data_IF_543498514645
#
_entry.id   IF_543498514645
#
_cell.length_a   1.000
_cell.length_b   1.000
_cell.length_c   1.000
_cell.angle_alpha   90.00
_cell.angle_beta   90.00
_cell.angle_gamma   90.00
#
_symmetry.space_group_name_H-M   'P 1'
#
loop_
_entity.id
_entity.type
_entity.pdbx_description
1 polymer ?
#
# COMPACT_ATOMS: atom_id res chain seq x y z
N UNK A 1 16.55 -11.82 17.44
CA UNK A 1 17.59 -11.22 17.14
C UNK A 1 17.45 -10.10 16.33
N UNK A 2 18.22 -8.79 16.35
CA UNK A 2 18.42 -7.92 15.16
C UNK A 2 19.91 -8.65 14.59
N UNK A 3 20.03 -8.44 13.45
CA UNK A 3 20.76 -8.64 12.12
C UNK A 3 21.58 -7.60 11.49
N UNK A 4 22.87 -7.55 11.20
CA UNK A 4 23.72 -6.30 10.96
C UNK A 4 24.14 -7.05 9.69
N UNK A 5 24.12 -6.23 8.61
CA UNK A 5 24.97 -6.04 7.17
C UNK A 5 25.33 -4.87 6.27
N UNK A 6 26.07 -4.93 5.21
CA UNK A 6 26.51 -3.89 5.04
C UNK A 6 26.13 -3.56 3.49
N UNK A 7 25.68 -2.27 2.87
CA UNK A 7 25.67 -2.59 1.56
C UNK A 7 25.52 -0.97 1.08
N UNK A 8 26.97 -1.06 0.41
CA UNK A 8 27.82 0.04 -0.48
C UNK A 8 28.13 1.11 0.73
N UNK A 9 28.61 0.50 1.85
CA UNK A 9 29.68 1.04 3.20
C UNK A 9 28.55 1.75 4.13
N UNK A 10 27.14 1.49 3.56
CA UNK A 10 25.79 1.59 4.44
C UNK A 10 25.87 0.72 5.69
N UNK A 11 25.52 0.47 7.08
CA UNK A 11 25.28 -0.31 7.96
C UNK A 11 23.92 -0.43 8.25
N UNK A 12 23.21 -1.67 7.42
CA UNK A 12 21.40 -2.19 7.73
C UNK A 12 21.52 -3.06 8.82
N UNK A 13 20.53 -2.80 9.72
CA UNK A 13 19.85 -3.61 10.40
C UNK A 13 18.75 -3.91 9.83
N UNK A 14 18.43 -5.81 9.98
CA UNK A 14 16.77 -6.08 10.09
C UNK A 14 16.59 -7.15 11.40
N UNK A 15 15.07 -7.38 12.09
CA UNK A 15 15.12 -8.67 12.51
C UNK A 15 13.83 -9.06 12.05
N UNK A 16 14.15 -10.00 12.26
CA UNK A 16 12.78 -11.08 12.31
C UNK A 16 11.92 -11.58 13.41
N UNK A 17 11.14 -11.96 13.29
CA UNK A 17 10.12 -12.30 14.16
C UNK A 17 10.17 -13.66 14.97
N UNK A 18 10.13 -14.64 13.75
CA UNK A 18 10.44 -15.87 13.59
C UNK A 18 11.42 -16.68 12.51
N UNK A 19 12.56 -17.48 13.38
CA UNK A 19 12.92 -18.12 12.30
C UNK A 19 13.01 -19.39 13.08
N UNK A 20 12.33 -20.64 11.37
CA UNK A 20 12.47 -21.52 11.95
C UNK A 20 13.64 -22.63 11.12
N UNK A 21 14.66 -22.71 11.76
CA UNK A 21 15.63 -23.11 11.16
C UNK A 21 16.03 -25.07 9.86
N UNK A 22 14.53 -25.61 10.73
CA UNK A 22 14.50 -26.90 9.87
C UNK A 22 13.96 -27.04 8.69
N UNK A 23 13.09 -25.66 8.67
CA UNK A 23 12.31 -25.58 7.21
C UNK A 23 13.18 -24.44 6.83
N UNK A 24 14.18 -23.22 6.96
CA UNK A 24 14.48 -22.34 6.78
C UNK A 24 14.11 -21.27 6.48
N UNK A 25 13.19 -20.73 7.25
CA UNK A 25 11.78 -20.37 7.22
C UNK A 25 11.41 -18.89 7.71
N UNK A 26 11.47 -17.85 7.52
CA UNK A 26 11.14 -16.51 8.18
C UNK A 26 9.87 -16.39 8.00
N UNK A 27 8.84 -15.86 9.26
CA UNK A 27 7.34 -15.69 9.40
C UNK A 27 7.69 -14.76 10.61
N UNK A 28 6.95 -13.63 10.05
CA UNK A 28 6.69 -12.41 10.47
C UNK A 28 4.90 -12.20 11.09
N UNK A 29 5.00 -11.82 12.16
CA UNK A 29 3.92 -11.35 12.43
C UNK A 29 3.24 -10.32 12.24
N UNK A 30 1.54 -9.96 11.80
CA UNK A 30 1.09 -8.92 11.22
C UNK A 30 -0.42 -9.10 12.20
N UNK A 31 -0.24 -7.57 13.69
CA UNK A 31 -2.16 -7.40 13.57
C UNK A 31 -2.54 -6.68 12.31
N UNK A 32 -3.46 -6.94 12.06
CA UNK A 32 -3.88 -5.90 10.31
C UNK A 32 -5.56 -6.37 10.73
N UNK A 33 -6.56 -5.43 9.21
CA UNK A 33 -7.46 -5.65 9.57
C UNK A 33 -7.25 -7.17 7.81
N UNK A 34 -9.17 -7.20 8.06
CA UNK A 34 -9.52 -8.35 7.26
C UNK A 34 -9.61 -7.25 5.79
N UNK A 35 -9.35 -6.53 5.64
CA UNK A 35 -9.42 -5.74 3.97
C UNK A 35 -7.92 -5.69 3.71
N UNK A 36 -7.32 -5.99 4.32
CA UNK A 36 -5.30 -6.06 4.00
C UNK A 36 -5.45 -7.30 3.37
N UNK A 37 -6.35 -8.07 3.64
CA UNK A 37 -6.25 -9.74 2.73
C UNK A 37 -7.45 -9.58 1.31
N UNK A 38 -8.50 -8.95 1.58
CA UNK A 38 -9.22 -8.61 0.56
C UNK A 38 -8.77 -7.74 -0.27
N UNK A 39 -8.04 -6.95 0.34
CA UNK A 39 -7.52 -5.87 -1.03
C UNK A 39 -5.99 -6.24 -1.44
N UNK A 40 -5.30 -7.48 -1.07
CA UNK A 40 -3.98 -8.13 -1.43
C UNK A 40 -3.05 -7.17 -0.80
N UNK A 41 -3.17 -6.52 0.41
CA UNK A 41 -1.44 -5.86 0.21
C UNK A 41 -0.64 -6.91 1.07
N UNK A 42 -0.49 -7.29 0.31
CA UNK A 42 0.81 -8.76 0.95
C UNK A 42 2.10 -7.83 0.22
N UNK A 43 2.67 -7.20 -1.04
CA UNK A 43 3.30 -6.64 -1.73
C UNK A 43 4.06 -5.60 -0.43
N UNK A 44 3.08 -4.91 0.64
CA UNK A 44 3.59 -3.99 1.07
C UNK A 44 4.81 -4.83 2.39
N UNK A 45 4.22 -5.71 2.29
CA UNK A 45 4.83 -6.54 3.42
C UNK A 45 6.07 -7.46 2.50
N UNK A 46 6.21 -7.77 1.40
CA UNK A 46 7.44 -8.43 0.70
C UNK A 46 8.62 -7.82 0.89
N UNK A 47 9.01 -6.75 0.57
CA UNK A 47 10.29 -6.15 0.96
C UNK A 47 10.62 -5.91 2.19
N UNK A 48 10.03 -5.63 3.03
CA UNK A 48 10.43 -5.86 4.73
C UNK A 48 11.06 -7.62 4.48
N UNK A 49 10.08 -8.42 4.33
CA UNK A 49 10.82 -9.72 4.44
C UNK A 49 11.80 -10.13 3.70
N UNK A 50 12.24 -9.78 2.46
CA UNK A 50 13.01 -10.01 1.51
C UNK A 50 14.66 -9.24 2.29
N UNK A 51 14.56 -8.42 2.82
CA UNK A 51 15.59 -7.84 3.64
C UNK A 51 15.65 -8.00 5.39
N UNK A 52 15.23 -8.76 5.84
CA UNK A 52 14.94 -10.00 6.86
C UNK A 52 15.80 -11.36 6.14
N UNK A 53 15.44 -11.75 5.04
CA UNK A 53 16.14 -12.93 4.58
C UNK A 53 17.13 -12.47 3.84
N UNK A 54 17.82 -11.55 3.33
CA UNK A 54 18.83 -11.00 3.33
C UNK A 54 19.78 -10.97 4.51
N UNK A 55 19.43 -10.17 5.48
CA UNK A 55 20.13 -9.92 6.29
C UNK A 55 20.28 -11.32 7.02
N UNK A 56 19.79 -12.32 7.30
CA UNK A 56 19.65 -13.73 8.07
C UNK A 56 20.73 -14.41 6.73
N UNK A 57 20.31 -14.69 5.66
CA UNK A 57 21.85 -15.42 4.69
C UNK A 57 23.23 -14.54 4.88
N UNK A 58 23.33 -12.92 4.99
CA UNK A 58 24.64 -12.43 5.42
C UNK A 58 25.37 -12.68 6.49
N UNK A 59 24.23 -13.35 7.82
CA UNK A 59 24.61 -13.91 8.63
C UNK A 59 24.96 -15.13 9.08
N UNK A 60 24.74 -16.09 8.00
CA UNK A 60 25.16 -17.16 7.82
C UNK A 60 23.72 -18.52 7.88
N UNK A 61 22.54 -17.55 7.63
CA UNK A 61 21.57 -18.44 7.98
C UNK A 61 20.91 -18.85 6.37
N UNK A 62 20.32 -19.93 6.25
CA UNK A 62 19.69 -20.16 5.70
C UNK A 62 18.08 -20.13 5.35
N UNK A 63 17.77 -19.16 3.98
CA UNK A 63 16.23 -18.88 3.92
C UNK A 63 15.55 -19.36 2.99
N UNK A 64 14.77 -19.99 2.47
CA UNK A 64 14.48 -20.45 1.61
C UNK A 64 12.76 -20.45 1.43
N UNK A 65 12.31 -19.59 2.72
CA UNK A 65 11.05 -19.59 2.34
C UNK A 65 10.23 -18.26 3.35
N UNK A 66 9.73 -17.46 2.67
CA UNK A 66 9.00 -16.17 3.79
C UNK A 66 7.44 -16.62 3.60
N UNK A 67 6.61 -16.24 5.09
CA UNK A 67 5.52 -16.13 5.22
C UNK A 67 4.81 -14.79 6.43
N UNK A 68 3.86 -14.06 5.49
CA UNK A 68 3.14 -13.69 7.01
C UNK A 68 2.41 -14.40 7.74
N UNK A 69 2.43 -14.43 8.95
CA UNK A 69 0.99 -14.68 9.52
C UNK A 69 0.34 -13.11 10.19
N UNK A 70 -0.99 -13.26 9.39
CA UNK A 70 -1.99 -11.78 9.68
C UNK A 70 -3.27 -12.49 10.51
N UNK A 71 -3.03 -11.86 11.70
CA UNK A 71 -4.05 -11.42 12.52
C UNK A 71 -4.90 -10.46 12.61
N UNK A 72 -6.26 -10.91 12.18
CA UNK A 72 -6.90 -10.19 11.94
C UNK A 72 -7.93 -9.70 12.86
N UNK A 73 -8.07 -8.56 12.87
CA UNK A 73 -8.27 -8.02 14.30
C UNK A 73 -9.49 -7.74 14.44
N UNK A 74 -10.46 -7.59 13.25
CA UNK A 74 -11.79 -7.23 13.06
C UNK A 74 -12.46 -8.15 12.31
N UNK A 75 -12.08 -9.36 11.81
CA UNK A 75 -12.58 -10.42 11.80
C UNK A 75 -13.74 -11.04 12.52
N UNK A 76 -15.07 -11.49 11.74
CA UNK A 76 -16.60 -11.70 11.89
C UNK A 76 -16.84 -13.25 11.73
N UNK A 77 -16.60 -13.92 12.62
CA UNK A 77 -17.62 -15.56 12.34
C UNK A 77 -18.64 -15.41 11.78
N UNK A 78 -19.80 -14.40 12.11
CA UNK A 78 -21.24 -14.41 10.76
C UNK A 78 -20.96 -13.92 9.52
N UNK A 79 -19.18 -13.74 9.01
CA UNK A 79 -18.88 -13.24 7.99
C UNK A 79 -18.09 -14.30 6.88
N UNK A 80 -17.58 -15.20 8.15
CA UNK A 80 -16.58 -16.51 7.72
C UNK A 80 -16.91 -17.32 6.20
N UNK A 81 -18.24 -16.78 5.42
CA UNK A 81 -18.52 -18.11 4.46
C UNK A 81 -19.40 -16.58 3.32
N UNK A 82 -18.81 -15.63 3.29
CA UNK A 82 -19.21 -14.53 2.18
C UNK A 82 -18.15 -14.88 1.60
N UNK A 83 -18.31 -14.56 0.26
CA UNK A 83 -17.05 -14.60 -0.87
C UNK A 83 -16.67 -13.63 -0.54
N UNK A 84 -14.92 -14.01 -0.88
CA UNK A 84 -14.14 -13.24 -0.59
C UNK A 84 -13.55 -12.71 0.78
N UNK A 85 -14.47 -13.32 1.72
CA UNK A 85 -13.97 -13.21 3.20
C UNK A 85 -12.72 -14.28 3.82
N UNK A 86 -11.75 -14.05 4.45
CA UNK A 86 -10.84 -14.70 5.44
C UNK A 86 -11.90 -15.49 5.96
N UNK A 87 -11.21 -17.11 5.53
CA UNK A 87 -12.74 -18.16 6.89
C UNK A 87 -11.76 -18.14 7.85
N UNK A 88 -10.81 -17.76 8.41
CA UNK A 88 -10.48 -17.50 9.53
C UNK A 88 -9.69 -16.29 9.97
N UNK A 89 -9.37 -16.21 11.58
CA UNK A 89 -9.24 -14.77 11.67
C UNK A 89 -7.82 -14.85 11.85
N UNK A 90 -7.09 -15.76 11.37
CA UNK A 90 -5.53 -16.26 11.51
C UNK A 90 -5.63 -16.62 10.21
N UNK A 91 -4.57 -16.13 9.25
CA UNK A 91 -4.25 -16.34 7.58
C UNK A 91 -3.09 -16.66 7.64
N UNK A 92 -2.21 -17.48 6.89
CA UNK A 92 -0.40 -17.52 7.01
C UNK A 92 -0.86 -17.51 4.66
N UNK A 93 0.66 -16.41 4.89
CA UNK A 93 0.80 -15.69 3.80
C UNK A 93 1.74 -16.33 2.73
N UNK A 94 1.82 -16.73 2.25
CA UNK A 94 3.05 -16.99 1.58
C UNK A 94 4.04 -15.38 0.80
N UNK A 95 5.35 -15.24 0.85
CA UNK A 95 5.59 -14.03 0.38
C UNK A 95 6.60 -14.86 -0.58
N UNK A 96 6.93 -14.03 -1.28
CA UNK A 96 7.69 -14.29 -2.84
C UNK A 96 9.04 -13.93 -1.88
N UNK A 97 10.28 -15.19 -1.92
CA UNK A 97 11.64 -14.88 -1.76
C UNK A 97 11.76 -14.10 -3.19
N UNK A 98 12.72 -13.43 -2.83
CA UNK A 98 13.69 -12.44 -4.20
C UNK A 98 14.72 -13.11 -4.21
N UNK A 99 15.24 -12.91 -5.43
CA UNK A 99 16.01 -12.96 -5.68
C UNK A 99 17.51 -12.09 -4.85
N UNK A 100 18.85 -12.30 -4.94
CA UNK A 100 20.02 -11.85 -4.14
C UNK A 100 19.85 -10.28 -4.64
N UNK A 101 19.72 -10.17 -6.08
CA UNK A 101 20.17 -8.92 -7.23
C UNK A 101 18.95 -7.66 -6.77
N UNK A 102 17.36 -8.54 -6.61
CA UNK A 102 16.32 -7.37 -6.41
C UNK A 102 16.16 -7.28 -5.53
N UNK A 103 16.82 -7.64 -4.22
CA UNK A 103 16.86 -7.00 -3.13
C UNK A 103 18.15 -5.74 -2.74
N UNK A 104 18.82 -6.11 -3.32
CA UNK A 104 19.93 -5.53 -3.44
C UNK A 104 19.88 -3.91 -4.10
N UNK A 105 19.49 -4.45 -5.63
CA UNK A 105 18.36 -2.75 -5.93
C UNK A 105 17.81 -2.39 -5.11
N UNK A 106 16.69 -2.75 -4.80
CA UNK A 106 15.43 -2.28 -3.63
C UNK A 106 15.85 -1.50 -3.35
N UNK A 107 17.58 -2.40 -1.99
CA UNK A 107 17.75 -1.50 -0.59
C UNK A 107 18.89 -0.35 -1.26
N UNK A 108 19.30 -0.17 -2.21
CA UNK A 108 20.23 1.15 -2.73
C UNK A 108 19.04 1.78 -3.31
N UNK A 109 17.91 1.54 -4.07
CA UNK A 109 16.83 2.59 -4.54
C UNK A 109 16.41 3.36 -3.04
N UNK A 110 16.38 2.21 -1.80
CA UNK A 110 16.00 3.14 -0.92
C UNK A 110 16.56 3.83 0.10
N UNK A 111 18.41 3.60 0.11
CA UNK A 111 19.55 4.29 0.38
C UNK A 111 19.59 5.84 -0.27
N UNK A 112 19.25 5.80 -1.70
CA UNK A 112 19.15 6.56 -2.07
C UNK A 112 17.99 8.00 -2.03
N UNK A 113 17.60 7.49 -1.92
CA UNK A 113 15.77 8.33 -1.22
C UNK A 113 15.89 8.75 -0.12
N UNK A 114 16.41 8.00 1.23
CA UNK A 114 16.61 8.42 2.23
C UNK A 114 17.93 9.78 1.94
N UNK A 115 19.17 9.23 1.77
CA UNK A 115 20.48 10.42 1.18
C UNK A 115 20.06 11.51 0.71
N UNK A 116 18.45 11.73 0.02
CA UNK A 116 18.66 13.01 -1.04
C UNK A 116 18.04 14.02 -0.13
N UNK A 117 18.31 14.93 -0.10
CA UNK A 117 17.85 16.28 0.27
C UNK A 117 16.39 16.55 0.12
N UNK A 118 16.04 16.49 -1.14
CA UNK A 118 14.26 16.55 -1.23
C UNK A 118 13.76 15.05 -1.57
N UNK A 119 13.65 13.87 -0.90
CA UNK A 119 13.05 12.77 -0.89
C UNK A 119 12.25 13.32 -1.30
N UNK A 120 11.95 12.76 -2.88
CA UNK A 120 10.22 12.57 -3.76
C UNK A 120 9.29 11.12 -3.09
N UNK A 121 8.21 11.49 -3.34
CA UNK A 121 7.00 10.67 -2.90
C UNK A 121 6.36 10.47 -4.16
N UNK A 122 5.93 9.06 -4.76
CA UNK A 122 5.37 8.63 -5.53
C UNK A 122 3.75 8.86 -5.41
N UNK A 123 3.07 8.67 -6.55
CA UNK A 123 1.41 9.07 -6.63
C UNK A 123 0.99 7.22 -4.98
N UNK A 124 1.64 6.46 -5.93
CA UNK A 124 1.41 5.50 -5.26
C UNK A 124 1.71 5.42 -3.83
N UNK A 125 3.15 6.46 -2.97
CA UNK A 125 3.30 5.78 -1.61
C UNK A 125 2.57 7.49 -1.13
N UNK A 126 2.09 8.18 -1.76
CA UNK A 126 1.21 9.26 -1.48
C UNK A 126 -0.77 8.62 -1.27
N UNK A 127 -0.39 7.45 -1.98
CA UNK A 127 -1.95 7.06 -1.82
C UNK A 127 -2.94 7.90 -2.70
N UNK A 128 -2.93 8.50 -3.60
CA UNK A 128 -3.74 9.25 -4.62
C UNK A 128 -4.52 8.42 -4.96
N UNK A 129 -6.14 9.16 -4.76
CA UNK A 129 -7.06 8.46 -5.10
C UNK A 129 -7.19 8.69 -6.67
N UNK A 130 -7.67 7.90 -7.57
CA UNK A 130 -8.41 8.06 -8.79
C UNK A 130 -8.80 9.67 -9.27
N UNK A 131 -8.37 10.08 -9.87
CA UNK A 131 -9.67 11.28 -10.51
C UNK A 131 -11.25 10.82 -10.83
N UNK A 132 -11.98 11.80 -10.22
CA UNK A 132 -13.55 11.40 -10.60
C UNK A 132 -14.33 12.69 -11.12
N UNK A 133 -15.35 12.21 -12.34
CA UNK A 133 -16.16 13.15 -12.72
C UNK A 133 -17.37 12.98 -12.06
N UNK A 134 -17.74 14.57 -11.87
CA UNK A 134 -19.46 14.10 -11.39
C UNK A 134 -20.11 15.02 -12.18
N UNK A 135 -21.67 14.73 -12.77
CA UNK A 135 -22.33 15.37 -12.49
C UNK A 135 -23.16 15.92 -12.01
N UNK A 136 -23.38 17.30 -11.46
CA UNK A 136 -23.76 18.06 -10.87
C UNK A 136 -25.37 18.59 -11.51
N UNK A 137 -26.26 19.18 -10.68
CA UNK A 137 -27.66 19.76 -11.26
C UNK A 137 -27.60 21.39 -10.27
N UNK A 138 -27.56 22.44 -10.76
CA UNK A 138 -27.79 23.85 -10.78
C UNK A 138 -28.85 23.84 -9.08
N UNK A 139 -28.77 24.21 -8.30
CA UNK A 139 -28.67 24.68 -7.26
C UNK A 139 -28.64 23.06 -6.01
N UNK A 140 -28.23 22.28 -6.70
CA UNK A 140 -28.24 20.76 -5.38
C UNK A 140 -26.70 20.90 -5.23
N UNK A 141 -26.74 20.83 -3.88
CA UNK A 141 -25.42 20.50 -3.15
C UNK A 141 -24.69 19.09 -3.64
N UNK A 142 -25.10 18.15 -3.60
CA UNK A 142 -24.88 17.42 -4.06
C UNK A 142 -24.62 16.69 -5.50
N UNK A 143 -23.37 15.68 -5.85
CA UNK A 143 -23.78 15.42 -7.11
C UNK A 143 -24.97 14.41 -7.58
N UNK A 144 -25.51 14.45 -9.12
CA UNK A 144 -26.19 13.78 -9.07
C UNK A 144 -25.88 12.39 -9.60
N UNK A 145 -24.79 12.01 -10.16
CA UNK A 145 -23.55 10.86 -10.01
C UNK A 145 -22.23 11.25 -10.06
N UNK A 146 -21.14 10.25 -9.79
CA UNK A 146 -19.79 10.69 -9.96
C UNK A 146 -19.68 9.23 -10.64
N UNK A 147 -18.72 9.54 -11.72
CA UNK A 147 -18.12 8.48 -12.67
C UNK A 147 -16.70 8.29 -12.95
N UNK A 148 -15.90 7.51 -13.22
CA UNK A 148 -14.78 7.04 -13.43
C UNK A 148 -13.90 7.90 -14.33
N UNK A 149 -14.74 8.30 -15.32
CA UNK A 149 -13.93 8.96 -16.56
C UNK A 149 -15.15 10.15 -17.02
N UNK A 150 -14.61 10.82 -18.17
CA UNK A 150 -15.31 12.03 -18.43
C UNK A 150 -16.13 11.66 -19.20
N UNK A 151 -15.75 10.92 -20.38
CA UNK A 151 -16.48 10.37 -20.80
C UNK A 151 -18.02 9.48 -20.73
N UNK A 152 -17.89 8.54 -19.58
CA UNK A 152 -18.93 7.97 -18.96
C UNK A 152 -19.70 8.78 -18.19
N UNK A 153 -19.47 10.44 -17.92
CA UNK A 153 -19.95 10.83 -17.40
C UNK A 153 -20.35 11.73 -18.30
N UNK A 154 -20.05 12.24 -19.47
CA UNK A 154 -20.59 12.61 -20.95
C UNK A 154 -21.91 11.42 -21.21
N UNK A 155 -21.60 10.11 -21.55
CA UNK A 155 -22.63 9.75 -21.71
C UNK A 155 -23.64 9.28 -20.67
N UNK A 156 -23.64 9.18 -19.48
CA UNK A 156 -24.23 9.25 -17.93
C UNK A 156 -25.69 10.36 -18.70
N UNK A 157 -25.11 11.71 -19.21
CA UNK A 157 -25.79 13.37 -19.46
C UNK A 157 -26.53 12.45 -20.57
N UNK A 158 -26.29 12.07 -21.15
CA UNK A 158 -26.93 11.87 -23.01
C UNK A 158 -28.10 10.47 -22.48
N UNK A 159 -27.49 9.54 -21.74
CA UNK A 159 -29.03 8.45 -21.24
C UNK A 159 -29.69 9.03 -20.81
N UNK A 160 -29.55 10.01 -19.90
CA UNK A 160 -30.42 10.19 -18.81
C UNK A 160 -31.40 11.53 -19.36
N UNK A 161 -30.52 12.14 -20.49
CA UNK A 161 -31.82 13.26 -20.93
C UNK A 161 -31.10 14.43 -20.49
N UNK A 162 -29.78 14.90 -19.61
CA UNK A 162 -29.66 15.96 -18.83
C UNK A 162 -28.50 17.15 -19.48
N UNK A 163 -28.19 16.85 -21.05
CA UNK A 163 -27.59 17.71 -21.73
C UNK A 163 -28.45 19.06 -21.87
N UNK A 164 -28.67 19.63 -20.56
CA UNK A 164 -29.25 21.12 -20.54
C UNK A 164 -28.78 22.30 -19.89
N UNK A 165 -29.06 23.43 -19.12
CA UNK A 165 -28.15 24.49 -19.01
C UNK A 165 -28.18 24.34 -17.15
N UNK A 166 -28.91 23.29 -16.97
CA UNK A 166 -29.26 23.40 -15.36
C UNK A 166 -27.91 22.00 -14.56
N UNK A 167 -27.41 21.18 -15.78
CA UNK A 167 -26.40 20.02 -15.64
C UNK A 167 -25.56 20.87 -15.92
N UNK A 168 -24.19 20.44 -15.21
CA UNK A 168 -22.66 20.38 -15.94
C UNK A 168 -21.86 19.04 -15.36
N UNK A 169 -20.59 18.70 -15.93
CA UNK A 169 -19.75 18.12 -15.44
C UNK A 169 -18.71 18.92 -14.27
N UNK A 170 -18.39 18.19 -13.51
CA UNK A 170 -17.25 18.74 -13.13
C UNK A 170 -15.69 17.64 -12.52
N UNK A 171 -14.74 17.81 -12.95
CA UNK A 171 -13.77 17.10 -12.94
C UNK A 171 -13.37 17.46 -11.00
N UNK A 172 -13.45 16.13 -10.67
CA UNK A 172 -13.07 16.21 -9.21
C UNK A 172 -11.52 15.24 -9.07
N UNK A 173 -10.04 16.27 -9.14
CA UNK A 173 -8.95 15.80 -8.76
C UNK A 173 -8.83 14.80 -7.81
N UNK A 174 -8.42 13.64 -7.75
CA UNK A 174 -7.64 12.63 -6.88
C UNK A 174 -7.33 13.15 -5.61
N UNK A 175 -7.38 13.71 -4.38
CA UNK A 175 -6.43 13.90 -3.41
C UNK A 175 -5.22 12.79 -2.72
N UNK A 176 -3.96 13.15 -2.36
CA UNK A 176 -3.63 12.61 -1.92
C UNK A 176 -3.73 12.16 0.26
N UNK A 177 -4.37 10.96 -0.35
CA UNK A 177 -4.81 10.74 1.14
C UNK A 177 -3.89 10.59 2.43
N UNK A 178 -2.58 9.98 1.73
CA UNK A 178 -1.25 10.44 3.23
C UNK A 178 -0.61 11.54 3.54
N UNK A 179 -0.70 11.94 2.41
CA UNK A 179 -0.28 13.47 2.91
C UNK A 179 -1.24 14.19 3.39
N UNK A 180 -2.37 13.80 3.10
CA UNK A 180 -3.48 14.61 4.32
C UNK A 180 -3.70 14.62 5.48
N UNK A 181 -3.53 12.85 5.90
CA UNK A 181 -4.22 12.64 6.95
C UNK A 181 -3.17 11.73 7.97
N UNK A 182 -1.80 11.19 7.00
CA UNK A 182 -1.28 10.33 7.71
C UNK A 182 0.50 10.65 7.73
N UNK A 183 0.83 11.98 6.97
CA UNK A 183 2.03 11.88 6.85
C UNK A 183 2.15 12.70 8.08
N UNK A 184 3.01 12.35 8.75
CA UNK A 184 3.77 13.04 10.00
C UNK A 184 4.63 14.17 9.64
N UNK A 185 5.19 14.73 8.32
CA UNK A 185 6.06 15.40 7.91
C UNK A 185 5.21 16.27 7.19
N UNK A 186 4.15 15.97 6.59
CA UNK A 186 3.06 16.03 5.53
C UNK A 186 3.49 18.39 5.64
N UNK A 187 3.31 18.71 6.66
CA UNK A 187 3.69 20.39 7.16
C UNK A 187 4.74 20.57 6.63
N UNK A 188 5.82 19.77 6.01
CA UNK A 188 7.57 20.47 6.21
C UNK A 188 7.64 20.21 4.68
N UNK A 189 6.78 19.37 3.92
CA UNK A 189 7.18 18.69 2.65
C UNK A 189 6.39 19.52 1.77
N UNK A 190 7.53 20.51 0.55
CA UNK A 190 7.01 20.77 -0.69
C UNK A 190 6.10 20.01 -1.60
N UNK A 191 5.77 18.68 -1.38
CA UNK A 191 4.86 17.89 -2.01
C UNK A 191 3.39 18.34 -1.38
N UNK A 192 3.35 18.77 -0.52
CA UNK A 192 2.04 18.93 0.04
C UNK A 192 1.55 20.34 -0.44
N UNK A 193 0.16 19.52 -0.79
CA UNK A 193 -0.81 20.97 -1.80
C UNK A 193 -1.50 22.32 -0.74
N UNK A 194 -1.52 21.42 0.73
CA UNK A 194 -2.37 22.40 2.03
C UNK A 194 -1.42 23.67 1.91
N UNK A 195 -1.25 24.73 1.15
CA UNK A 195 -1.02 25.71 2.27
C UNK A 195 -1.34 26.05 3.88
N UNK A 196 -0.40 26.41 4.88
CA UNK A 196 -0.81 26.45 5.62
C UNK A 196 -1.36 27.58 6.42
#
# INVERSE_FOLDING_TARGET
KRLYFEVDGYNISAQYDIYEGRLAKITDIKTTSVWSIIFDKGSQWEAQLNIQAYAAKQNGMEVESLEVCAILKDWQRSKQWDDGYPRHPIVMIPIRLWEEHETLDYIRERLKVHFDQEPTCTDQERWKKPDKWAVNKEGRKSAVRVLDSEEEAEQYMEENGLNNDAHHITHRVGGYVRCADYCTVSNFCSLNPKPF
#
